data_IF_109702558609
#
_entry.id   IF_109702558609
#
_cell.length_a   1.000
_cell.length_b   1.000
_cell.length_c   1.000
_cell.angle_alpha   90.00
_cell.angle_beta   90.00
_cell.angle_gamma   90.00
#
_symmetry.space_group_name_H-M   'P 1'
#
loop_
_entity.id
_entity.type
_entity.pdbx_description
1 polymer ?
#
# COMPACT_ATOMS: atom_id res chain seq x y z
N UNK A 1 -29.50 21.13 32.86
CA UNK A 1 -30.74 20.87 32.53
C UNK A 1 -31.42 21.81 31.62
N UNK A 2 -31.46 21.24 30.05
CA UNK A 2 -32.49 21.84 28.98
C UNK A 2 -32.32 20.51 27.68
N UNK A 3 -32.69 19.53 28.20
CA UNK A 3 -33.42 18.73 27.06
C UNK A 3 -33.93 19.32 26.71
N UNK A 4 -34.61 18.86 24.62
CA UNK A 4 -35.97 19.13 24.41
C UNK A 4 -35.66 19.18 22.82
N UNK A 5 -35.97 17.99 22.13
CA UNK A 5 -36.39 17.49 20.79
C UNK A 5 -35.10 17.21 19.84
N UNK A 6 -34.51 16.65 19.42
CA UNK A 6 -35.50 15.24 18.59
C UNK A 6 -34.99 13.83 18.37
N UNK A 7 -36.44 12.95 18.55
CA UNK A 7 -36.44 11.24 18.02
C UNK A 7 -36.14 11.54 16.66
N UNK A 8 -34.67 11.40 16.54
CA UNK A 8 -34.89 10.89 14.78
C UNK A 8 -33.36 9.47 14.55
N UNK A 9 -33.65 8.94 14.67
CA UNK A 9 -32.54 7.52 14.00
C UNK A 9 -31.89 7.88 12.99
N UNK A 10 -30.85 8.82 13.19
CA UNK A 10 -30.00 8.87 12.51
C UNK A 10 -28.85 8.04 12.73
N UNK A 11 -28.39 7.69 12.25
CA UNK A 11 -27.25 6.26 12.03
C UNK A 11 -26.02 7.56 11.43
N UNK A 12 -25.57 8.44 12.49
CA UNK A 12 -24.93 9.23 12.04
C UNK A 12 -23.38 8.69 11.12
N UNK A 13 -23.09 8.17 10.29
CA UNK A 13 -22.20 7.60 9.85
C UNK A 13 -21.39 9.33 9.26
N UNK A 14 -20.38 9.68 10.11
CA UNK A 14 -20.03 10.49 9.97
C UNK A 14 -19.06 10.56 8.85
N UNK A 15 -19.30 10.23 7.87
CA UNK A 15 -18.14 10.40 6.49
C UNK A 15 -16.96 11.36 6.59
N UNK A 16 -16.20 10.68 6.76
CA UNK A 16 -14.55 11.89 6.91
C UNK A 16 -14.58 12.28 5.22
N UNK A 17 -14.66 13.53 4.83
CA UNK A 17 -14.85 13.89 4.15
C UNK A 17 -13.03 14.91 4.16
N UNK A 18 -12.52 14.85 2.72
CA UNK A 18 -11.37 15.19 2.60
C UNK A 18 -11.00 15.50 1.33
N UNK A 19 -9.97 16.45 1.14
CA UNK A 19 -9.79 17.01 0.03
C UNK A 19 -8.71 16.34 -0.99
N UNK A 20 -8.62 15.68 -2.32
CA UNK A 20 -7.59 16.24 -3.17
C UNK A 20 -7.19 16.67 -4.12
N UNK A 21 -5.95 18.07 -4.27
CA UNK A 21 -6.19 18.93 -5.25
C UNK A 21 -7.85 19.97 -4.62
N UNK A 22 -8.51 20.49 -5.95
CA UNK A 22 -9.72 20.72 -5.93
C UNK A 22 -11.06 19.84 -5.49
N UNK A 23 -10.89 18.60 -5.83
CA UNK A 23 -11.86 17.57 -5.29
C UNK A 23 -12.10 17.12 -3.95
N UNK A 24 -13.25 17.03 -3.45
CA UNK A 24 -13.43 16.71 -2.03
C UNK A 24 -14.06 15.10 -2.15
N UNK A 25 -13.83 14.20 -1.20
CA UNK A 25 -14.16 12.79 -1.62
C UNK A 25 -14.14 12.07 -0.11
N UNK A 26 -15.35 11.20 0.17
CA UNK A 26 -15.25 10.66 1.34
C UNK A 26 -14.04 9.70 1.95
N UNK A 27 -13.38 9.81 2.29
CA UNK A 27 -11.87 8.99 3.48
C UNK A 27 -12.56 7.29 3.24
N UNK A 28 -13.42 7.35 3.83
CA UNK A 28 -13.71 5.81 3.73
C UNK A 28 -13.58 4.84 2.76
N UNK A 29 -14.40 5.57 1.63
CA UNK A 29 -14.35 4.57 0.10
C UNK A 29 -13.18 4.71 -0.35
N UNK A 30 -12.27 6.22 0.06
CA UNK A 30 -11.35 6.81 -1.15
C UNK A 30 -10.14 7.63 -0.43
N UNK A 31 -9.05 7.77 -1.38
CA UNK A 31 -7.92 8.09 -0.66
C UNK A 31 -7.48 8.83 -2.38
N UNK A 32 -6.36 9.68 -1.37
CA UNK A 32 -5.56 10.33 -2.77
C UNK A 32 -4.35 9.93 -3.00
N UNK A 33 -4.46 10.29 -4.35
CA UNK A 33 -3.06 9.42 -4.71
C UNK A 33 -2.69 10.23 -6.11
N UNK A 34 -1.47 10.83 -5.72
CA UNK A 34 -0.32 11.47 -6.63
C UNK A 34 -1.41 12.73 -7.13
N UNK A 35 -2.87 13.18 -6.22
CA UNK A 35 -3.55 14.36 -6.86
C UNK A 35 -4.49 13.69 -7.33
N UNK A 36 -4.73 12.31 -7.06
CA UNK A 36 -6.39 11.74 -8.13
C UNK A 36 -6.50 11.21 -6.85
N UNK A 37 -8.36 10.99 -7.00
CA UNK A 37 -8.74 10.28 -6.01
C UNK A 37 -8.80 9.10 -6.40
N UNK A 38 -8.36 7.77 -5.82
CA UNK A 38 -8.67 6.64 -6.05
C UNK A 38 -9.77 6.01 -4.99
N UNK A 39 -10.02 4.91 -5.18
CA UNK A 39 -11.15 3.69 -4.54
C UNK A 39 -9.97 3.28 -3.48
N UNK A 40 -10.30 3.07 -2.45
CA UNK A 40 -9.68 2.12 -1.30
C UNK A 40 -9.03 1.43 -1.82
N UNK A 41 -8.86 0.13 -1.55
CA UNK A 41 -8.34 -1.31 -1.83
C UNK A 41 -9.26 -1.91 -1.02
N UNK A 42 -10.10 -2.84 -1.43
CA UNK A 42 -11.29 -3.97 -0.79
C UNK A 42 -10.62 -4.98 0.29
N UNK A 43 -10.96 -5.35 1.10
CA UNK A 43 -10.67 -6.91 1.96
C UNK A 43 -9.22 -5.95 2.69
N UNK A 44 -9.19 -5.12 3.32
CA UNK A 44 -8.03 -4.98 3.87
C UNK A 44 -8.04 -3.31 4.94
N UNK A 45 -7.35 -3.65 6.06
CA UNK A 45 -7.33 -2.60 6.72
C UNK A 45 -6.76 -1.30 6.18
N UNK A 46 -6.92 -0.19 6.24
CA UNK A 46 -6.92 1.39 6.02
C UNK A 46 -5.20 1.20 6.13
N UNK A 47 -4.44 0.93 7.56
CA UNK A 47 -3.62 0.85 7.97
C UNK A 47 -2.06 0.37 6.60
N UNK A 48 -2.87 -0.49 5.58
CA UNK A 48 -2.22 -1.36 4.76
C UNK A 48 -2.65 -0.47 3.26
N UNK A 49 -3.14 0.44 3.25
CA UNK A 49 -3.64 1.12 1.90
C UNK A 49 -2.88 1.99 1.49
N UNK A 50 -2.04 1.46 0.58
CA UNK A 50 -0.91 2.74 0.12
C UNK A 50 -0.77 3.27 -1.96
N UNK A 51 -0.14 4.06 -2.09
CA UNK A 51 -0.33 4.21 -3.53
C UNK A 51 1.09 4.54 -4.10
N UNK A 52 0.59 3.26 -5.17
CA UNK A 52 1.18 3.21 -6.70
C UNK A 52 0.97 4.13 -7.39
N UNK A 53 2.12 4.93 -8.20
CA UNK A 53 1.09 6.05 -8.89
C UNK A 53 -0.10 7.10 -8.13
N UNK A 54 -0.81 6.97 -9.07
CA UNK A 54 -2.47 7.54 -8.46
C UNK A 54 -3.59 6.15 -8.95
N UNK A 55 -2.99 4.90 -8.16
CA UNK A 55 -3.92 4.01 -7.94
C UNK A 55 -3.63 3.90 -6.06
N UNK A 56 -4.72 3.70 -5.47
CA UNK A 56 -4.48 2.85 -4.24
C UNK A 56 -4.15 1.26 -4.33
N UNK A 57 -3.70 0.54 -3.17
CA UNK A 57 -3.79 -0.50 -3.13
C UNK A 57 -3.08 -1.19 -2.19
N UNK A 58 -3.26 -2.73 -1.67
CA UNK A 58 -2.97 -2.80 -0.23
C UNK A 58 -1.47 -3.54 -0.05
N UNK A 59 -0.93 -2.73 0.48
CA UNK A 59 0.02 -3.14 1.02
C UNK A 59 0.72 -4.23 1.53
N UNK A 60 0.01 -5.58 2.20
CA UNK A 60 0.05 -6.66 2.72
C UNK A 60 0.02 -7.77 2.27
N UNK A 61 -0.95 -7.45 0.68
CA UNK A 61 -0.77 -8.54 -0.64
C UNK A 61 0.02 -8.30 -1.58
N UNK A 62 0.60 -7.07 -1.55
CA UNK A 62 0.55 -6.59 -2.83
C UNK A 62 2.31 -5.53 -2.24
N UNK A 63 2.86 -5.02 -3.58
CA UNK A 63 4.05 -4.16 -3.49
C UNK A 63 3.84 -3.38 -4.82
N UNK A 64 4.34 -2.08 -5.14
CA UNK A 64 4.33 -1.29 -6.13
C UNK A 64 6.35 -1.38 -6.64
N UNK A 65 6.03 -1.98 -8.06
CA UNK A 65 7.53 -1.76 -8.47
C UNK A 65 7.24 -0.99 -10.00
N UNK A 66 8.27 -0.08 -10.19
CA UNK A 66 8.56 0.35 -11.20
C UNK A 66 6.92 1.27 -11.49
N UNK A 67 5.96 2.03 -10.68
CA UNK A 67 4.56 2.19 -11.24
C UNK A 67 3.71 1.06 -11.29
N UNK A 68 3.88 -0.21 -10.71
CA UNK A 68 3.10 -1.37 -11.36
C UNK A 68 3.23 -2.45 -9.91
N UNK A 69 1.75 -2.06 -9.83
CA UNK A 69 1.46 -3.44 -8.59
C UNK A 69 1.45 -4.86 -9.23
N UNK A 70 2.23 -5.11 -7.75
CA UNK A 70 2.97 -6.34 -7.89
C UNK A 70 2.41 -7.95 -6.96
N UNK A 71 2.13 -8.89 -6.67
CA UNK A 71 1.79 -10.09 -6.12
C UNK A 71 2.99 -9.18 -4.52
N UNK A 72 3.02 -9.52 -3.17
CA UNK A 72 4.26 -9.73 -2.30
C UNK A 72 5.06 -11.31 -2.51
N UNK A 73 5.98 -11.40 -2.75
CA UNK A 73 6.96 -12.30 -3.04
C UNK A 73 7.46 -13.19 -1.45
N UNK A 74 7.14 -12.83 -0.59
CA UNK A 74 7.64 -12.63 1.08
C UNK A 74 7.58 -11.49 1.83
N UNK A 75 8.08 -11.26 3.50
CA UNK A 75 7.52 -10.61 4.25
C UNK A 75 7.74 -9.14 3.73
N UNK A 76 7.13 -8.40 4.09
CA UNK A 76 7.08 -6.88 3.59
C UNK A 76 8.24 -6.16 4.25
N UNK A 77 8.99 -6.63 5.38
CA UNK A 77 9.77 -6.08 5.52
C UNK A 77 11.29 -6.02 4.53
N UNK A 78 11.53 -7.50 4.04
CA UNK A 78 12.72 -7.83 3.26
C UNK A 78 11.92 -7.46 1.99
N UNK A 79 10.95 -8.03 1.53
CA UNK A 79 11.00 -7.86 -0.05
C UNK A 79 11.02 -6.72 -0.89
N UNK A 80 12.23 -6.12 -1.11
CA UNK A 80 12.53 -4.84 -1.74
C UNK A 80 11.97 -5.12 -3.30
N UNK A 81 11.93 -4.16 -3.78
CA UNK A 81 11.73 -3.91 -6.00
C UNK A 81 13.32 -4.23 -6.15
N UNK A 82 13.64 -5.00 -6.77
CA UNK A 82 15.10 -4.87 -6.98
C UNK A 82 15.32 -3.94 -7.86
N UNK A 83 16.36 -3.06 -7.92
CA UNK A 83 16.45 -1.81 -8.99
C UNK A 83 17.00 -2.00 -10.31
N UNK A 84 15.99 -1.75 -11.40
CA UNK A 84 16.42 -2.23 -12.37
C UNK A 84 17.70 -1.76 -13.52
N UNK A 85 18.79 -2.81 -12.54
CA UNK A 85 20.27 -2.76 -13.04
C UNK A 85 19.65 -3.74 -14.14
N UNK A 86 19.14 -3.53 -15.33
CA UNK A 86 19.63 -4.47 -16.63
C UNK A 86 20.97 -4.51 -17.19
N UNK A 87 21.45 -5.09 -16.56
CA UNK A 87 22.55 -5.69 -17.32
C UNK A 87 23.04 -7.21 -16.83
N UNK A 88 22.42 -8.54 -16.32
CA UNK A 88 22.45 -9.78 -16.76
C UNK A 88 22.69 -9.74 -17.95
N UNK A 89 24.45 -9.81 -18.22
CA UNK A 89 25.22 -10.37 -19.04
C UNK A 89 24.83 -12.03 -19.12
N UNK A 90 24.43 -12.51 -20.17
CA UNK A 90 23.82 -13.79 -20.05
C UNK A 90 24.75 -14.95 -19.91
N UNK A 91 25.01 -15.47 -18.64
CA UNK A 91 25.50 -16.81 -18.32
C UNK A 91 25.43 -16.93 -17.22
N UNK A 92 24.31 -17.96 -16.90
CA UNK A 92 23.67 -19.41 -16.03
C UNK A 92 22.52 -18.37 -15.81
N UNK A 93 21.24 -19.40 -15.99
CA UNK A 93 20.29 -19.45 -15.04
C UNK A 93 19.49 -20.54 -15.79
N UNK A 94 19.93 -21.64 -15.75
CA UNK A 94 19.31 -22.79 -15.89
C UNK A 94 18.74 -22.88 -14.25
N UNK A 95 17.85 -22.11 -13.84
CA UNK A 95 17.23 -22.35 -12.25
C UNK A 95 16.02 -22.47 -12.45
N UNK A 96 14.86 -23.51 -12.86
CA UNK A 96 13.77 -23.65 -12.66
C UNK A 96 13.15 -23.99 -10.86
N UNK A 97 14.22 -23.56 -10.33
CA UNK A 97 14.58 -24.00 -8.48
C UNK A 97 15.30 -23.23 -7.83
N UNK A 98 14.47 -21.98 -7.49
CA UNK A 98 14.98 -21.33 -5.86
C UNK A 98 16.68 -21.69 -5.55
N UNK A 99 17.16 -20.43 -4.39
CA UNK A 99 17.00 -20.87 -2.94
C UNK A 99 16.50 -19.63 -2.18
N UNK A 100 15.93 -19.98 -1.25
CA UNK A 100 15.15 -19.77 -0.26
C UNK A 100 16.33 -18.40 0.53
N UNK A 101 15.40 -17.44 1.00
CA UNK A 101 16.08 -16.28 1.64
C UNK A 101 17.30 -16.23 2.51
N UNK A 102 17.92 -15.44 2.48
CA UNK A 102 19.67 -14.95 3.18
C UNK A 102 18.88 -14.22 3.88
N UNK A 103 18.56 -14.74 5.43
CA UNK A 103 18.88 -14.02 6.45
C UNK A 103 20.14 -13.32 6.23
N UNK A 104 20.32 -12.44 7.26
CA UNK A 104 20.71 -11.91 8.21
C UNK A 104 22.15 -11.01 7.57
N UNK A 105 22.63 -10.10 7.41
CA UNK A 105 23.75 -9.32 7.77
C UNK A 105 23.26 -7.62 8.50
N UNK A 106 23.35 -8.12 9.44
CA UNK A 106 23.78 -7.08 10.58
C UNK A 106 25.05 -7.13 10.71
N UNK A 107 26.10 -5.80 9.92
CA UNK A 107 27.26 -5.48 10.45
C UNK A 107 27.24 -5.16 12.25
N UNK A 108 27.82 -6.00 12.62
CA UNK A 108 28.66 -5.54 14.42
C UNK A 108 29.90 -5.44 13.64
N UNK A 109 30.08 -4.13 13.30
CA UNK A 109 31.51 -3.35 13.76
C UNK A 109 31.88 -2.73 14.83
N UNK A 110 32.37 -2.99 15.39
CA UNK A 110 33.28 -3.03 16.40
C UNK A 110 35.06 -3.07 16.52
N UNK A 111 35.76 -1.79 16.72
CA UNK A 111 37.29 -1.78 17.17
C UNK A 111 37.60 -2.82 18.39
#
# INVERSE_FOLDING_TARGET
MKSFFALSLICLASAELKNCGSEFFDNDDFMCCNGVVSPRPDCSERVNHECCGTVGFDNGANQCCFGRIQLRQGERENNKCCAHQRRFNYWVMELQNAPKALHGASNVGMV
#
